data_IF_845682804935
#
_entry.id   IF_845682804935
#
_cell.length_a   1.000
_cell.length_b   1.000
_cell.length_c   1.000
_cell.angle_alpha   90.00
_cell.angle_beta   90.00
_cell.angle_gamma   90.00
#
_symmetry.space_group_name_H-M   'P 1'
#
loop_
_entity.id
_entity.type
_entity.pdbx_description
1 polymer ?
#
# COMPACT_ATOMS: atom_id res chain seq x y z
N UNK A 1 -35.31 32.73 16.74
CA UNK A 1 -34.31 31.72 17.13
C UNK A 1 -34.73 30.37 16.33
N UNK A 2 -33.88 30.36 14.91
CA UNK A 2 -34.54 29.51 14.01
C UNK A 2 -32.99 28.68 14.04
N UNK A 3 -33.01 27.43 14.54
CA UNK A 3 -31.76 26.19 14.82
C UNK A 3 -31.86 25.51 12.89
N UNK A 4 -30.67 26.08 12.85
CA UNK A 4 -30.02 25.65 11.65
C UNK A 4 -29.54 23.87 11.95
N UNK A 5 -30.29 22.87 11.69
CA UNK A 5 -29.70 22.25 11.54
C UNK A 5 -29.09 21.56 10.39
N UNK A 6 -28.21 21.51 10.29
CA UNK A 6 -26.88 21.16 9.64
C UNK A 6 -26.22 20.04 9.45
N UNK A 7 -27.51 18.96 9.07
CA UNK A 7 -26.72 17.46 9.15
C UNK A 7 -25.67 17.90 7.97
N UNK A 8 -24.53 17.28 8.47
CA UNK A 8 -23.33 17.21 7.60
C UNK A 8 -23.67 16.16 7.03
N UNK A 9 -24.02 15.60 5.92
CA UNK A 9 -24.11 14.16 5.32
C UNK A 9 -22.53 14.01 4.62
N UNK A 10 -21.33 13.88 4.57
CA UNK A 10 -19.92 13.76 4.19
C UNK A 10 -20.56 13.11 2.97
N UNK A 11 -21.01 12.78 1.78
CA UNK A 11 -20.94 12.06 1.04
C UNK A 11 -19.40 12.12 0.38
N UNK A 12 -19.11 11.23 0.87
CA UNK A 12 -18.11 10.88 0.13
C UNK A 12 -18.06 10.85 -1.22
N UNK A 13 -17.50 11.67 -1.77
CA UNK A 13 -17.26 11.60 -3.60
C UNK A 13 -16.44 11.07 -3.86
N UNK A 14 -17.16 9.41 -4.20
CA UNK A 14 -16.06 7.80 -4.74
C UNK A 14 -15.87 8.76 -5.92
N UNK A 15 -15.01 8.51 -6.41
CA UNK A 15 -14.16 8.75 -7.91
C UNK A 15 -14.05 7.24 -8.49
N UNK A 16 -15.03 6.81 -9.29
CA UNK A 16 -14.96 5.83 -9.64
C UNK A 16 -13.63 5.58 -11.29
N UNK A 17 -12.82 5.27 -11.38
CA UNK A 17 -12.44 5.00 -12.59
C UNK A 17 -12.44 3.74 -13.57
N UNK A 18 -13.45 3.49 -13.72
CA UNK A 18 -14.18 2.67 -14.61
C UNK A 18 -14.24 2.92 -16.20
N UNK A 19 -13.65 2.58 -17.14
CA UNK A 19 -13.93 3.15 -18.41
C UNK A 19 -13.52 4.97 -18.31
N UNK A 20 -12.91 5.31 -17.41
CA UNK A 20 -12.80 7.23 -17.23
C UNK A 20 -11.97 7.91 -18.32
N UNK A 21 -12.68 8.97 -18.58
CA UNK A 21 -12.45 9.89 -19.91
C UNK A 21 -12.55 9.37 -20.92
N UNK A 22 -13.21 7.80 -21.48
CA UNK A 22 -13.61 6.74 -22.51
C UNK A 22 -12.66 5.97 -23.13
N UNK A 23 -10.90 6.02 -22.13
CA UNK A 23 -9.87 5.15 -21.99
C UNK A 23 -10.27 3.85 -22.27
N UNK A 24 -10.01 3.16 -23.05
CA UNK A 24 -9.98 2.09 -22.79
C UNK A 24 -9.55 1.09 -21.85
N UNK A 25 -8.20 1.50 -21.57
CA UNK A 25 -7.55 0.76 -20.48
C UNK A 25 -7.70 0.45 -18.85
N UNK A 26 -9.06 1.83 -18.58
CA UNK A 26 -9.63 2.01 -17.78
C UNK A 26 -11.06 1.03 -17.51
N UNK A 27 -10.94 0.05 -18.28
CA UNK A 27 -12.35 -0.90 -18.23
C UNK A 27 -11.75 -1.93 -17.55
N UNK A 28 -12.47 -1.95 -16.19
CA UNK A 28 -12.74 -2.93 -15.26
C UNK A 28 -11.77 -2.94 -14.38
N UNK A 29 -10.98 -0.93 -14.12
CA UNK A 29 -10.31 -0.57 -13.22
C UNK A 29 -10.59 -0.55 -11.89
N UNK A 30 -11.95 -0.65 -11.58
CA UNK A 30 -12.47 -0.60 -10.15
C UNK A 30 -12.84 -2.12 -9.57
N UNK A 31 -12.46 -2.67 -10.44
CA UNK A 31 -12.41 -4.30 -9.72
C UNK A 31 -11.68 -5.27 -9.16
N UNK A 32 -10.58 -4.33 -9.10
CA UNK A 32 -9.24 -4.51 -8.29
C UNK A 32 -9.52 -3.78 -6.65
N UNK A 33 -10.11 -2.55 -6.27
CA UNK A 33 -9.99 -2.47 -4.83
C UNK A 33 -11.97 -2.46 -4.60
N UNK A 34 -12.22 -2.30 -5.70
CA UNK A 34 -13.67 -1.97 -5.51
C UNK A 34 -13.73 0.07 -5.93
N UNK A 35 -14.89 0.61 -6.32
CA UNK A 35 -15.01 1.73 -6.46
C UNK A 35 -15.18 2.88 -5.55
N UNK A 36 -15.56 2.52 -4.45
CA UNK A 36 -15.20 3.50 -3.18
C UNK A 36 -14.02 2.86 -2.48
N UNK A 37 -13.23 1.98 -2.74
CA UNK A 37 -11.99 1.83 -1.93
C UNK A 37 -10.69 2.30 -3.09
N UNK A 38 -10.23 3.18 -3.32
CA UNK A 38 -9.17 3.50 -4.89
C UNK A 38 -7.76 3.24 -4.01
N UNK A 39 -7.77 3.27 -2.87
CA UNK A 39 -6.27 3.06 -1.97
C UNK A 39 -6.38 1.97 -1.33
N UNK A 40 -7.41 0.62 -1.27
CA UNK A 40 -7.44 -0.55 -0.63
C UNK A 40 -7.49 -0.63 0.76
N UNK A 41 -7.87 0.69 1.40
CA UNK A 41 -8.04 0.42 2.25
C UNK A 41 -8.78 -0.98 3.23
N UNK A 42 -8.44 -1.91 4.47
CA UNK A 42 -9.07 -2.78 4.74
C UNK A 42 -8.86 -2.63 6.49
N UNK A 43 -10.19 -3.12 6.72
CA UNK A 43 -10.78 -2.76 8.28
C UNK A 43 -9.96 -3.95 9.46
N UNK A 44 -10.34 -5.20 8.69
CA UNK A 44 -10.19 -6.16 8.96
C UNK A 44 -8.54 -7.20 8.31
N UNK A 45 -7.72 -7.78 9.22
CA UNK A 45 -6.86 -8.71 9.00
C UNK A 45 -6.82 -10.15 9.40
N UNK A 46 -6.33 -11.30 9.03
CA UNK A 46 -6.19 -12.76 9.24
C UNK A 46 -4.58 -13.05 9.90
N UNK A 47 -4.44 -12.37 10.73
CA UNK A 47 -3.46 -13.25 11.27
C UNK A 47 -3.04 -14.35 11.64
N UNK A 48 -2.40 -15.03 10.53
CA UNK A 48 -2.25 -16.48 10.30
C UNK A 48 -0.64 -17.00 11.60
N UNK A 49 -0.82 -18.03 12.62
CA UNK A 49 0.00 -18.17 13.25
C UNK A 49 0.86 -19.51 12.58
N UNK A 50 1.98 -19.10 12.00
CA UNK A 50 3.03 -19.62 11.16
C UNK A 50 4.74 -19.97 11.96
N UNK A 51 5.57 -20.19 11.37
CA UNK A 51 6.45 -20.61 12.05
C UNK A 51 6.94 -18.95 12.38
N UNK A 52 7.78 -18.95 13.55
CA UNK A 52 8.11 -17.38 14.07
C UNK A 52 9.06 -16.59 13.41
N UNK A 53 8.78 -15.85 12.70
CA UNK A 53 9.13 -14.42 11.87
C UNK A 53 9.45 -13.39 13.24
N UNK A 54 11.16 -13.15 13.08
CA UNK A 54 11.68 -12.33 14.46
C UNK A 54 11.99 -11.44 13.16
N UNK A 55 12.00 -10.28 13.29
CA UNK A 55 12.69 -8.89 12.76
C UNK A 55 13.99 -9.33 13.37
N UNK A 56 15.17 -9.07 12.16
CA UNK A 56 16.41 -9.21 12.06
C UNK A 56 17.51 -7.85 12.45
N UNK A 57 18.75 -7.38 12.59
CA UNK A 57 19.05 -6.29 12.52
C UNK A 57 19.72 -6.26 11.74
N UNK A 58 19.79 -5.80 10.72
CA UNK A 58 20.61 -5.79 9.29
C UNK A 58 20.63 -4.43 9.16
N UNK A 59 22.07 -4.54 8.19
CA UNK A 59 22.38 -2.56 8.25
C UNK A 59 21.01 -1.92 7.27
N UNK A 60 21.18 -0.84 7.25
CA UNK A 60 20.02 0.11 6.58
C UNK A 60 19.87 0.23 5.50
N UNK A 61 21.23 0.47 4.90
CA UNK A 61 21.40 0.81 3.48
C UNK A 61 20.88 -0.90 2.72
N UNK A 62 21.11 -2.24 3.63
CA UNK A 62 20.48 -3.27 3.13
C UNK A 62 19.26 -3.12 2.98
N UNK A 63 18.57 -2.96 3.58
CA UNK A 63 17.20 -2.40 3.65
C UNK A 63 16.72 -1.31 2.48
N UNK A 64 17.07 -0.61 2.35
CA UNK A 64 17.39 0.83 1.61
C UNK A 64 17.44 0.18 0.35
N UNK A 65 18.06 -1.02 -0.38
CA UNK A 65 18.46 -1.40 -1.16
C UNK A 65 17.86 -1.98 -2.19
N UNK A 66 16.95 -2.95 -1.19
CA UNK A 66 15.59 -3.70 -1.09
C UNK A 66 14.09 -2.95 -1.59
N UNK A 67 14.29 -1.76 -0.69
CA UNK A 67 13.07 -1.37 -1.18
C UNK A 67 13.18 -0.72 -2.24
N UNK A 68 14.25 0.37 -2.58
CA UNK A 68 15.26 0.85 -4.02
C UNK A 68 14.65 0.03 -5.08
N UNK A 69 14.74 -0.75 -5.01
CA UNK A 69 14.43 -2.53 -6.15
C UNK A 69 12.55 -2.81 -6.08
N UNK A 70 12.10 -2.48 -5.15
CA UNK A 70 10.66 -2.24 -5.51
C UNK A 70 10.13 -1.69 -6.41
N UNK A 71 10.93 -0.19 -5.41
CA UNK A 71 10.59 1.37 -6.60
C UNK A 71 10.99 0.71 -7.82
N UNK A 72 12.13 0.57 -8.47
CA UNK A 72 11.93 0.72 -9.74
C UNK A 72 11.36 -0.37 -10.43
N UNK A 73 11.27 -1.61 -9.82
CA UNK A 73 10.06 -2.14 -10.00
C UNK A 73 8.18 -2.11 -10.44
N UNK A 74 8.14 -0.99 -9.52
CA UNK A 74 6.75 -0.68 -9.45
C UNK A 74 6.59 0.33 -11.02
N UNK A 75 8.05 0.99 -11.27
CA UNK A 75 7.79 1.84 -12.75
C UNK A 75 8.30 1.00 -13.73
N UNK A 76 8.77 0.29 -13.73
CA UNK A 76 9.00 -0.84 -14.97
C UNK A 76 7.68 -1.34 -15.14
N UNK A 77 6.85 -2.23 -14.53
CA UNK A 77 5.45 -2.73 -14.01
C UNK A 77 4.60 -1.70 -15.01
N UNK A 78 4.50 -0.31 -14.44
CA UNK A 78 3.49 0.34 -14.74
C UNK A 78 4.14 1.35 -16.39
N UNK A 79 5.33 1.29 -16.77
CA UNK A 79 5.96 1.88 -18.16
C UNK A 79 5.71 0.42 -18.97
N UNK A 80 5.51 -0.65 -18.44
CA UNK A 80 5.99 -1.67 -19.49
C UNK A 80 4.89 -2.23 -19.73
N UNK A 81 4.14 -2.28 -18.88
CA UNK A 81 2.49 -3.02 -19.22
C UNK A 81 0.64 -2.04 -19.36
N UNK A 82 1.59 -0.76 -18.91
CA UNK A 82 0.14 0.39 -19.48
C UNK A 82 1.01 1.30 -20.60
N UNK A 83 -0.05 1.55 -21.74
CA UNK A 83 0.29 2.49 -23.10
C UNK A 83 0.04 3.94 -22.40
N UNK A 84 -1.33 4.12 -22.12
CA UNK A 84 -1.75 5.07 -21.68
C UNK A 84 -1.40 5.79 -20.61
N UNK A 85 -0.52 7.56 -20.73
CA UNK A 85 -0.15 7.88 -19.47
C UNK A 85 -1.28 8.74 -18.51
N UNK A 86 -2.50 8.86 -18.80
CA UNK A 86 -3.21 8.63 -17.59
C UNK A 86 -3.83 7.32 -16.80
N UNK A 87 -3.69 6.46 -17.38
CA UNK A 87 -3.76 5.22 -17.28
C UNK A 87 -2.37 4.55 -16.06
N UNK A 88 -1.58 5.02 -16.44
CA UNK A 88 -0.40 4.70 -16.03
C UNK A 88 0.22 5.92 -14.54
N UNK A 89 -0.70 7.04 -14.82
CA UNK A 89 -0.60 7.97 -13.55
C UNK A 89 -1.69 7.82 -12.60
N UNK A 90 -3.01 7.30 -12.61
CA UNK A 90 -3.74 6.62 -11.94
C UNK A 90 -3.57 5.61 -11.05
N UNK A 91 -2.81 4.44 -11.85
CA UNK A 91 -2.23 3.24 -11.29
C UNK A 91 -1.11 3.34 -10.41
N UNK A 92 -0.22 4.38 -10.97
CA UNK A 92 0.91 4.71 -9.81
C UNK A 92 0.15 5.60 -8.49
N UNK A 93 -0.77 6.16 -8.63
CA UNK A 93 -1.05 7.04 -7.78
C UNK A 93 -1.87 5.82 -6.60
N UNK A 94 -2.47 5.57 -7.40
CA UNK A 94 -3.08 3.92 -6.42
C UNK A 94 -2.38 3.70 -5.69
N UNK A 95 -1.40 2.76 -6.74
CA UNK A 95 0.21 2.45 -5.53
C UNK A 95 0.60 3.21 -4.15
N UNK A 96 0.82 4.41 -4.95
CA UNK A 96 1.51 5.66 -3.75
C UNK A 96 0.40 5.57 -2.41
N UNK A 97 -0.86 5.64 -2.89
CA UNK A 97 -1.74 5.81 -1.71
C UNK A 97 -2.04 4.14 -1.01
N UNK A 98 -1.73 3.12 -1.44
CA UNK A 98 -2.08 2.05 -1.06
C UNK A 98 -1.12 1.79 -0.10
N UNK A 99 0.16 1.76 -0.23
CA UNK A 99 1.53 1.80 0.43
C UNK A 99 1.62 3.01 1.60
N UNK A 100 0.88 3.77 1.56
CA UNK A 100 0.77 5.10 2.91
C UNK A 100 -0.15 4.53 3.82
N UNK A 101 -1.27 3.38 4.09
CA UNK A 101 -1.38 2.86 5.19
C UNK A 101 -0.91 2.53 5.68
N UNK A 102 0.57 1.96 5.76
CA UNK A 102 1.37 1.30 6.30
C UNK A 102 2.03 1.89 7.20
N UNK A 103 2.14 3.59 6.81
CA UNK A 103 2.69 4.45 7.71
C UNK A 103 1.70 4.74 9.46
N UNK A 104 0.41 4.17 9.08
CA UNK A 104 -0.60 3.98 9.96
C UNK A 104 -0.37 2.79 10.88
N UNK A 105 -0.05 1.73 10.20
CA UNK A 105 0.53 0.74 11.11
C UNK A 105 1.44 0.69 11.86
N UNK A 106 2.43 1.08 11.53
CA UNK A 106 3.35 1.73 11.83
C UNK A 106 3.59 2.56 12.93
N UNK A 107 2.40 3.61 13.01
CA UNK A 107 2.42 4.10 14.23
C UNK A 107 1.18 3.79 15.20
N UNK A 108 0.90 2.39 14.99
CA UNK A 108 -0.33 1.80 15.90
C UNK A 108 -1.14 1.89 15.79
N UNK A 109 -1.98 3.61 14.95
CA UNK A 109 -3.29 4.39 14.90
C UNK A 109 -4.14 3.83 13.75
N UNK A 110 -3.98 2.74 13.14
CA UNK A 110 -4.71 2.04 12.01
C UNK A 110 -5.91 1.29 13.40
N UNK A 111 -5.28 0.31 13.76
CA UNK A 111 -5.89 -1.11 14.43
C UNK A 111 -5.54 -1.87 13.73
N UNK A 112 -4.61 -1.91 13.16
CA UNK A 112 -3.91 -3.08 12.24
C UNK A 112 -2.62 -3.52 12.98
N UNK A 113 -2.55 -4.91 12.51
CA UNK A 113 -1.17 -5.30 13.17
C UNK A 113 -0.60 -5.09 12.36
N UNK A 114 0.95 -4.69 13.08
CA UNK A 114 1.73 -4.60 11.79
C UNK A 114 2.96 -5.91 11.19
N UNK A 115 2.34 -5.78 9.74
CA UNK A 115 2.88 -7.49 9.43
C UNK A 115 2.74 -7.19 7.81
N UNK A 116 2.53 -8.30 7.03
CA UNK A 116 2.92 -8.50 5.84
C UNK A 116 1.68 -9.16 5.23
N UNK A 117 0.93 -9.39 4.06
CA UNK A 117 0.00 -10.82 3.44
C UNK A 117 0.79 -11.51 2.57
N UNK A 118 1.04 -13.11 3.65
CA UNK A 118 2.09 -13.31 2.92
C UNK A 118 1.26 -14.50 1.75
N UNK A 119 0.43 -14.48 1.65
CA UNK A 119 -0.26 -15.13 0.45
C UNK A 119 0.17 -14.20 -0.66
N UNK A 120 -0.18 -12.88 -0.90
CA UNK A 120 0.37 -11.82 -1.62
C UNK A 120 1.94 -11.49 -2.18
N UNK A 121 2.61 -11.64 -0.71
CA UNK A 121 4.05 -11.75 -0.78
C UNK A 121 4.89 -13.06 -1.31
N UNK A 122 4.03 -14.33 -1.74
CA UNK A 122 4.66 -15.09 -2.10
C UNK A 122 4.62 -14.90 -3.86
N UNK A 123 3.57 -14.43 -4.34
CA UNK A 123 3.64 -14.12 -6.05
C UNK A 123 5.01 -13.23 -6.50
N UNK A 124 5.95 -12.95 -5.66
CA UNK A 124 7.06 -12.30 -6.05
C UNK A 124 8.01 -12.80 -7.06
N UNK A 125 7.89 -14.26 -7.53
CA UNK A 125 8.46 -14.84 -8.40
C UNK A 125 8.07 -14.70 -9.68
N UNK A 126 6.35 -15.08 -9.34
CA UNK A 126 5.81 -14.47 -10.93
C UNK A 126 5.82 -13.45 -11.43
N UNK A 127 6.55 -12.37 -11.24
CA UNK A 127 6.23 -11.18 -11.73
C UNK A 127 6.72 -10.93 -13.09
N UNK A 128 7.94 -12.26 -13.41
CA UNK A 128 9.14 -12.54 -14.23
C UNK A 128 8.90 -13.70 -14.80
N UNK A 129 8.63 -13.62 -16.12
CA UNK A 129 8.88 -15.02 -17.32
C UNK A 129 10.28 -15.57 -16.97
N UNK A 130 10.86 -16.79 -17.32
CA UNK A 130 11.68 -17.37 -17.29
C UNK A 130 13.14 -16.90 -18.07
N UNK A 131 12.77 -15.62 -19.07
CA UNK A 131 13.07 -15.07 -19.98
C UNK A 131 13.52 -13.35 -19.18
N UNK A 132 13.20 -13.27 -17.80
CA UNK A 132 13.52 -12.25 -17.11
C UNK A 132 12.29 -10.95 -17.87
N UNK A 133 11.77 -11.13 -18.95
CA UNK A 133 10.37 -10.44 -19.58
C UNK A 133 9.15 -10.23 -18.58
N UNK A 134 8.80 -9.25 -18.37
CA UNK A 134 7.72 -8.79 -17.26
C UNK A 134 6.55 -10.19 -17.56
N UNK A 135 5.87 -10.79 -16.43
CA UNK A 135 4.65 -11.34 -16.85
C UNK A 135 3.47 -10.67 -16.98
N UNK A 136 2.43 -11.42 -18.31
CA UNK A 136 1.24 -10.89 -18.19
C UNK A 136 0.22 -11.92 -17.74
N UNK A 137 0.45 -12.53 -16.71
CA UNK A 137 -0.71 -13.71 -16.42
C UNK A 137 -1.29 -12.96 -15.34
N UNK A 138 -2.51 -13.19 -15.44
CA UNK A 138 -3.25 -12.96 -13.86
C UNK A 138 -2.46 -13.62 -12.84
N UNK A 139 -2.42 -13.13 -11.68
CA UNK A 139 -1.79 -13.90 -10.44
C UNK A 139 -2.98 -14.52 -9.28
N UNK A 140 -4.29 -14.46 -9.71
CA UNK A 140 -5.68 -15.26 -9.38
C UNK A 140 -5.97 -14.48 -7.95
N UNK A 141 -5.29 -13.24 -7.98
CA UNK A 141 -5.94 -12.66 -6.58
C UNK A 141 -6.70 -10.71 -6.67
N UNK A 142 -7.18 -10.04 -6.00
CA UNK A 142 -7.55 -9.08 -6.22
C UNK A 142 -6.97 -7.92 -4.79
N UNK A 143 -7.42 -6.90 -4.86
CA UNK A 143 -7.28 -5.99 -3.71
C UNK A 143 -8.34 -6.18 -2.45
N UNK A 144 -9.06 -7.21 -2.71
CA UNK A 144 -9.79 -7.59 -1.39
C UNK A 144 -9.42 -8.92 -0.57
N UNK A 145 -8.22 -9.28 -1.48
CA UNK A 145 -7.21 -10.48 -0.94
C UNK A 145 -6.12 -9.51 0.09
N UNK A 146 -5.94 -8.80 0.39
CA UNK A 146 -5.28 -8.28 0.87
C UNK A 146 -5.73 -8.13 2.20
N UNK A 147 -4.69 -8.59 3.37
CA UNK A 147 -5.08 -8.46 4.73
C UNK A 147 -5.62 -9.93 5.61
N UNK A 148 -6.13 -11.00 4.78
CA UNK A 148 -6.28 -12.11 4.50
C UNK A 148 -5.84 -13.38 5.51
N UNK A 149 -3.72 -12.84 4.85
CA UNK A 149 -2.93 -13.98 5.41
C UNK A 149 -1.78 -13.21 5.84
N UNK A 150 -2.19 -12.59 7.23
CA UNK A 150 -1.05 -11.47 8.14
C UNK A 150 -0.41 -12.85 8.69
N UNK A 151 1.21 -12.12 8.47
CA UNK A 151 2.65 -12.55 8.98
C UNK A 151 2.96 -10.75 10.02
N UNK A 152 2.48 -11.11 11.10
CA UNK A 152 3.08 -10.57 12.14
C UNK A 152 4.76 -10.73 13.18
N UNK A 153 5.62 -10.02 12.22
CA UNK A 153 7.42 -10.71 12.92
C UNK A 153 7.33 -9.99 14.66
N UNK A 154 7.81 -10.81 15.06
CA UNK A 154 7.76 -10.82 16.53
C UNK A 154 9.53 -10.14 16.67
N UNK A 155 9.65 -9.78 17.76
CA UNK A 155 11.10 -9.15 17.88
C UNK A 155 11.48 -7.58 18.03
N UNK A 156 10.27 -7.15 17.84
CA UNK A 156 10.46 -5.65 17.43
C UNK A 156 10.48 -5.04 19.49
N UNK A 157 11.07 -3.74 19.20
CA UNK A 157 11.37 -3.21 20.26
C UNK A 157 10.45 -1.62 21.16
N UNK A 158 9.26 -1.77 20.61
CA UNK A 158 8.31 -1.07 20.96
C UNK A 158 7.63 -1.11 22.43
N UNK A 159 7.62 -0.47 22.80
CA UNK A 159 7.16 -0.20 24.37
C UNK A 159 5.96 0.80 24.12
N UNK A 160 4.70 0.11 24.61
CA UNK A 160 3.78 1.34 24.89
C UNK A 160 3.85 2.75 25.42
N UNK A 161 4.41 2.69 26.39
CA UNK A 161 4.86 3.92 26.96
C UNK A 161 5.76 5.60 26.69
N UNK A 162 6.46 4.61 25.44
CA UNK A 162 7.88 5.88 25.21
C UNK A 162 7.70 5.43 23.43
N UNK A 163 7.67 4.44 22.79
CA UNK A 163 7.35 4.39 21.36
C UNK A 163 6.54 5.59 20.81
N UNK A 164 5.19 5.24 21.03
CA UNK A 164 4.04 6.63 20.66
C UNK A 164 4.68 8.04 20.13
N UNK A 165 5.72 8.36 21.57
CA UNK A 165 5.90 9.66 21.18
C UNK A 165 7.13 9.83 19.79
N UNK A 166 8.44 9.09 20.52
CA UNK A 166 9.83 8.40 19.78
C UNK A 166 9.71 7.88 18.33
N UNK A 167 8.14 7.33 17.66
CA UNK A 167 7.65 6.87 16.73
C UNK A 167 6.70 8.15 15.92
N UNK A 168 6.18 8.84 16.76
CA UNK A 168 5.98 9.90 15.98
C UNK A 168 6.83 11.45 15.89
N UNK A 169 7.69 11.42 17.06
CA UNK A 169 9.16 12.43 16.14
C UNK A 169 9.52 11.69 15.28
N UNK A 170 9.98 10.60 15.10
CA UNK A 170 10.98 10.36 13.84
C UNK A 170 9.63 9.91 12.59
N UNK A 171 8.69 9.89 12.30
CA UNK A 171 7.27 10.05 11.25
C UNK A 171 7.57 11.81 11.07
N UNK A 172 7.32 12.68 11.84
CA UNK A 172 7.24 13.59 11.47
C UNK A 172 8.58 15.08 10.96
N UNK A 173 9.79 14.29 11.50
CA UNK A 173 11.29 14.70 11.06
C UNK A 173 11.16 13.83 9.70
N UNK A 174 10.84 12.61 9.35
CA UNK A 174 10.69 12.04 8.15
C UNK A 174 9.69 12.66 6.77
N UNK A 175 8.87 12.95 7.43
CA UNK A 175 7.74 13.95 6.37
C UNK A 175 8.69 15.27 6.33
N UNK A 176 9.21 16.19 7.59
CA UNK A 176 9.60 17.17 6.93
C UNK A 176 10.87 17.28 5.96
N UNK A 177 11.80 15.64 6.05
CA UNK A 177 12.81 15.76 4.93
C UNK A 177 11.94 15.66 3.98
N UNK A 178 11.51 14.77 3.45
CA UNK A 178 10.62 14.48 2.40
C UNK A 178 10.00 15.50 1.75
N UNK A 179 9.57 16.62 2.70
CA UNK A 179 8.97 18.15 1.98
C UNK A 179 10.03 18.77 2.09
N UNK A 180 10.78 18.87 2.39
CA UNK A 180 12.30 19.71 2.43
C UNK A 180 13.26 19.77 1.34
N UNK A 181 13.17 18.54 0.34
CA UNK A 181 13.65 18.43 -0.99
C UNK A 181 13.53 19.27 -2.56
N UNK A 182 13.71 20.52 -1.65
CA UNK A 182 14.03 21.70 -3.40
C UNK A 182 14.75 22.76 -2.91
N UNK A 183 16.32 22.19 -3.29
CA UNK A 183 17.16 23.02 -4.19
C UNK A 183 17.42 21.68 -5.21
#
# INVERSE_FOLDING_TARGET
MVELNLSFNPARRHHSFDNWGGISSFSGFDNFYGVDNFSGVFSDQVVVEQQEEVCQTVDIEVVQQKLLILQEMAKQIITEQVCEVETQTVVFQQFLSSCSHFSSDLLRTSGNQIGYDSAIVSHYGSLYNADGSLSTYDLGFSGSDVGRSVIVPSGNNWNSATSPASVGNAFNAAISAASGSSA
#
